data_IF_936737272111
#
_entry.id   IF_936737272111
#
_cell.length_a   1.000
_cell.length_b   1.000
_cell.length_c   1.000
_cell.angle_alpha   90.00
_cell.angle_beta   90.00
_cell.angle_gamma   90.00
#
_symmetry.space_group_name_H-M   'P 1'
#
loop_
_entity.id
_entity.type
_entity.pdbx_description
1 polymer ?
#
# COMPACT_ATOMS: atom_id res chain seq x y z
N UNK A 1 39.61 -52.36 12.10
CA UNK A 1 39.09 -50.98 12.67
C UNK A 1 39.25 -49.76 11.32
N UNK A 2 38.07 -49.47 10.95
CA UNK A 2 38.51 -48.14 10.23
C UNK A 2 36.17 -48.01 10.37
N UNK A 3 36.14 -46.71 11.29
CA UNK A 3 34.89 -46.57 11.47
C UNK A 3 34.19 -44.84 10.92
N UNK A 4 33.92 -45.42 9.25
CA UNK A 4 33.41 -44.08 8.42
C UNK A 4 32.35 -43.74 9.03
N UNK A 5 32.90 -42.25 10.19
CA UNK A 5 31.32 -41.14 10.85
C UNK A 5 31.22 -40.61 9.67
N UNK A 6 30.27 -40.77 8.96
CA UNK A 6 29.85 -39.75 8.00
C UNK A 6 29.11 -38.53 8.62
N UNK A 7 29.63 -37.34 9.04
CA UNK A 7 28.85 -36.29 9.29
C UNK A 7 28.34 -35.80 8.48
N UNK A 8 26.60 -36.39 7.90
CA UNK A 8 25.53 -35.86 7.41
C UNK A 8 25.38 -34.23 8.44
N UNK A 9 26.19 -33.49 7.30
CA UNK A 9 25.94 -31.85 7.69
C UNK A 9 24.11 -32.20 7.60
N UNK A 10 23.55 -31.83 8.78
CA UNK A 10 22.20 -31.35 8.30
C UNK A 10 22.95 -29.65 8.24
N UNK A 11 22.43 -29.51 6.74
CA UNK A 11 22.19 -28.23 5.84
C UNK A 11 20.41 -28.23 6.06
N UNK A 12 20.77 -27.46 7.17
CA UNK A 12 19.17 -26.61 7.75
C UNK A 12 18.97 -25.95 6.67
N UNK A 13 17.75 -26.24 6.11
CA UNK A 13 17.06 -25.73 4.83
C UNK A 13 16.32 -24.90 5.67
N UNK A 14 16.85 -23.45 5.71
CA UNK A 14 15.95 -22.39 6.15
C UNK A 14 15.03 -22.04 5.03
N UNK A 15 14.12 -21.92 5.74
CA UNK A 15 13.02 -21.82 4.07
C UNK A 15 12.90 -20.36 4.18
N UNK A 16 13.36 -19.53 3.24
CA UNK A 16 13.28 -18.45 2.63
C UNK A 16 11.82 -18.02 3.58
N UNK A 17 11.42 -17.35 4.64
CA UNK A 17 10.53 -17.21 4.86
C UNK A 17 10.47 -15.59 3.77
N UNK A 18 9.26 -15.83 2.73
CA UNK A 18 9.09 -15.33 2.28
C UNK A 18 9.14 -14.08 3.05
N UNK A 19 9.71 -12.78 2.37
CA UNK A 19 9.91 -10.91 2.52
C UNK A 19 8.98 -10.43 3.16
N UNK A 20 8.97 -10.44 4.78
CA UNK A 20 8.12 -9.59 5.43
C UNK A 20 7.62 -7.99 4.46
N UNK A 21 6.54 -8.12 4.23
CA UNK A 21 6.38 -6.93 3.44
C UNK A 21 6.55 -5.21 4.17
N UNK A 22 7.88 -5.04 3.96
CA UNK A 22 8.43 -3.89 4.51
C UNK A 22 8.11 -2.86 3.62
N UNK A 23 7.80 -1.76 4.27
CA UNK A 23 7.17 -0.80 3.25
C UNK A 23 6.89 0.68 4.28
N UNK A 24 7.37 1.83 3.64
CA UNK A 24 7.42 2.89 3.72
C UNK A 24 6.18 3.38 4.29
N UNK A 25 5.66 4.39 5.51
CA UNK A 25 4.52 4.57 5.29
C UNK A 25 4.82 6.44 5.73
N UNK A 26 4.16 6.80 5.50
CA UNK A 26 3.72 8.63 6.03
C UNK A 26 2.30 8.65 6.83
N UNK A 27 2.53 9.38 7.56
CA UNK A 27 1.13 9.38 8.58
C UNK A 27 1.36 11.08 8.52
N UNK A 28 0.30 11.14 8.05
CA UNK A 28 -0.22 13.36 8.23
C UNK A 28 -0.60 13.85 9.59
N UNK A 29 -0.23 14.43 9.97
CA UNK A 29 -0.57 15.02 11.44
C UNK A 29 -0.54 16.52 11.67
N UNK A 30 -1.44 17.54 10.69
CA UNK A 30 -1.46 18.72 10.66
C UNK A 30 -2.31 19.12 11.97
N UNK A 31 -2.56 18.58 13.28
CA UNK A 31 -2.71 18.89 14.40
C UNK A 31 -1.56 18.75 15.42
N UNK A 32 -0.63 17.83 14.91
CA UNK A 32 0.72 18.11 16.11
C UNK A 32 0.81 17.12 17.01
N UNK A 33 -0.18 15.99 17.18
CA UNK A 33 -0.27 15.30 18.07
C UNK A 33 0.57 14.18 18.16
N UNK A 34 1.70 14.07 17.24
CA UNK A 34 3.06 13.16 17.28
C UNK A 34 4.54 14.40 17.12
N UNK A 35 4.12 15.31 17.76
CA UNK A 35 5.06 15.90 18.14
C UNK A 35 6.58 15.28 18.92
N UNK A 36 6.13 14.59 19.85
CA UNK A 36 6.81 13.72 20.89
C UNK A 36 7.29 12.32 20.44
N UNK A 37 6.48 11.94 19.37
CA UNK A 37 7.03 10.91 18.72
C UNK A 37 8.23 10.91 18.08
N UNK A 38 9.10 10.00 18.86
CA UNK A 38 10.23 9.88 17.96
C UNK A 38 10.51 9.07 17.05
N UNK A 39 10.69 8.84 15.96
CA UNK A 39 11.20 7.64 14.78
C UNK A 39 12.42 7.59 14.65
N UNK A 40 13.35 6.70 14.26
CA UNK A 40 14.83 6.50 14.03
C UNK A 40 14.82 6.56 12.60
N UNK A 41 15.45 7.49 12.36
CA UNK A 41 15.93 8.04 10.76
C UNK A 41 16.34 6.91 10.48
N UNK A 42 17.40 6.22 10.81
CA UNK A 42 18.02 4.73 10.33
C UNK A 42 17.14 3.75 9.37
N UNK A 43 17.08 4.46 7.93
CA UNK A 43 16.51 2.75 7.00
C UNK A 43 17.19 1.23 7.34
N UNK A 44 17.96 1.16 7.72
CA UNK A 44 17.68 0.14 8.66
C UNK A 44 17.28 -0.66 9.53
N UNK A 45 16.26 0.59 10.72
CA UNK A 45 15.93 0.03 11.52
C UNK A 45 14.69 0.01 11.24
N UNK A 46 13.94 -1.43 11.60
CA UNK A 46 12.59 -2.34 10.91
C UNK A 46 11.61 -1.42 12.44
N UNK A 47 10.80 -0.94 11.70
CA UNK A 47 9.23 -0.68 12.78
C UNK A 47 8.23 -2.15 12.84
N UNK A 48 8.34 -2.80 14.05
CA UNK A 48 7.87 -3.82 14.30
C UNK A 48 6.07 -3.39 14.15
N UNK A 49 5.18 -4.43 13.98
CA UNK A 49 3.96 -4.38 13.75
C UNK A 49 3.04 -4.11 14.62
N UNK A 50 4.10 -4.18 16.04
CA UNK A 50 3.23 -4.09 17.61
C UNK A 50 3.21 -1.91 18.01
N UNK A 51 4.53 -1.82 17.66
CA UNK A 51 5.21 -0.65 17.73
C UNK A 51 4.60 0.34 16.92
N UNK A 52 4.08 0.15 15.56
CA UNK A 52 3.21 0.62 14.77
C UNK A 52 1.33 0.57 15.06
N UNK A 53 1.07 0.02 15.37
CA UNK A 53 0.09 -0.58 16.15
C UNK A 53 -0.27 0.13 16.95
N UNK A 54 0.50 0.46 18.29
CA UNK A 54 0.51 1.36 19.27
C UNK A 54 0.52 2.79 19.16
N UNK A 55 1.69 3.15 17.69
CA UNK A 55 1.64 4.71 17.33
C UNK A 55 -0.07 4.73 16.72
N UNK A 56 -0.56 4.25 15.80
CA UNK A 56 -1.35 4.46 15.28
C UNK A 56 -2.99 4.61 16.39
N UNK A 57 -3.15 3.78 17.29
CA UNK A 57 -3.81 3.65 18.57
C UNK A 57 -3.81 5.20 19.08
N UNK A 58 -2.79 5.76 19.11
CA UNK A 58 -2.79 6.78 19.96
C UNK A 58 -2.71 8.13 18.98
N UNK A 59 -2.53 8.04 18.20
CA UNK A 59 -2.87 9.42 17.12
C UNK A 59 -4.53 9.31 16.83
N UNK A 60 -4.89 7.82 16.79
CA UNK A 60 -6.41 8.31 16.89
C UNK A 60 -7.37 8.61 17.56
N UNK A 61 -6.65 8.52 19.06
CA UNK A 61 -7.43 8.93 20.28
C UNK A 61 -6.96 10.89 20.25
N UNK A 62 -6.00 11.21 19.42
CA UNK A 62 -5.54 13.01 19.50
C UNK A 62 -5.86 13.78 18.46
N UNK A 63 -5.99 12.89 17.50
CA UNK A 63 -6.19 13.57 15.96
C UNK A 63 -7.58 13.84 15.61
N UNK A 64 -8.39 14.80 14.94
CA UNK A 64 -9.28 14.61 14.53
C UNK A 64 -9.18 13.97 12.97
N UNK A 65 -7.93 14.11 12.61
CA UNK A 65 -8.05 13.22 10.80
C UNK A 65 -7.28 12.85 10.74
N UNK A 66 -6.49 11.03 10.59
CA UNK A 66 -5.48 10.35 10.59
C UNK A 66 -5.29 10.24 8.69
N UNK A 67 -4.38 10.66 8.20
CA UNK A 67 -3.87 9.64 7.11
C UNK A 67 -2.82 9.05 6.65
N UNK A 68 -2.87 7.78 6.54
CA UNK A 68 -1.97 6.66 6.56
C UNK A 68 -1.56 6.36 5.02
N UNK A 69 -0.63 6.65 4.47
CA UNK A 69 -0.36 6.66 3.19
C UNK A 69 0.78 5.24 3.24
N UNK A 70 0.38 4.34 2.35
CA UNK A 70 1.39 3.45 2.50
C UNK A 70 1.33 2.65 0.94
N UNK A 71 2.56 3.07 0.66
CA UNK A 71 2.73 2.46 -0.59
C UNK A 71 3.80 1.87 -1.00
N UNK A 72 3.97 0.91 -1.74
CA UNK A 72 5.07 -0.18 -1.88
C UNK A 72 5.96 0.05 -3.00
N UNK A 73 5.23 0.41 -3.75
CA UNK A 73 6.35 1.57 -4.83
C UNK A 73 7.07 2.49 -4.93
N UNK A 74 7.20 3.16 -3.61
CA UNK A 74 6.94 4.93 -2.76
C UNK A 74 8.30 4.72 -2.41
N UNK A 75 9.33 5.45 -2.81
CA UNK A 75 10.72 5.28 -2.11
C UNK A 75 10.80 7.20 -1.83
N UNK A 76 12.13 7.15 -0.74
CA UNK A 76 12.07 8.52 -0.38
C UNK A 76 12.96 9.68 -1.87
N UNK A 77 13.44 9.06 -2.77
CA UNK A 77 13.72 9.20 -3.61
C UNK A 77 12.24 9.91 -4.54
N UNK A 78 11.48 9.74 -4.43
CA UNK A 78 9.91 10.21 -5.05
C UNK A 78 10.02 11.94 -4.51
N UNK A 79 10.31 11.72 -3.06
CA UNK A 79 10.24 13.05 -2.64
C UNK A 79 11.22 14.03 -2.74
N UNK A 80 12.45 13.76 -3.23
CA UNK A 80 13.57 14.46 -2.76
C UNK A 80 13.87 14.92 -4.72
N UNK A 81 13.76 14.35 -5.51
CA UNK A 81 14.16 14.01 -6.67
C UNK A 81 13.20 15.26 -7.25
N UNK A 82 13.77 16.51 -7.97
CA UNK A 82 13.10 17.47 -8.49
C UNK A 82 13.59 17.61 -9.87
N UNK A 83 12.69 18.04 -10.68
CA UNK A 83 12.03 18.08 -11.97
C UNK A 83 11.99 19.55 -12.39
N UNK A 84 11.59 20.11 -13.49
CA UNK A 84 11.51 21.39 -13.89
C UNK A 84 10.62 21.69 -13.30
N UNK A 85 9.85 21.12 -12.78
CA UNK A 85 8.38 21.86 -11.59
C UNK A 85 8.75 21.39 -10.38
N UNK A 86 9.87 21.09 -10.05
CA UNK A 86 10.09 21.06 -8.82
C UNK A 86 9.98 19.40 -8.27
N UNK A 87 9.30 19.07 -6.69
CA UNK A 87 9.36 17.59 -6.19
C UNK A 87 7.94 17.05 -6.73
N UNK A 88 7.90 16.12 -6.96
CA UNK A 88 6.25 15.35 -7.28
C UNK A 88 5.33 15.89 -6.21
N UNK A 89 6.50 15.57 -5.07
CA UNK A 89 5.59 15.40 -4.02
C UNK A 89 5.76 16.74 -2.46
N UNK A 90 5.07 17.95 -3.45
CA UNK A 90 5.45 19.20 -2.82
C UNK A 90 4.54 18.56 -1.25
N UNK A 91 3.71 18.81 -1.38
CA UNK A 91 2.86 19.01 -0.35
C UNK A 91 2.72 18.12 1.18
N UNK A 92 3.62 16.53 0.51
CA UNK A 92 4.47 15.91 1.43
C UNK A 92 5.70 16.21 1.85
N UNK A 93 6.78 17.10 1.18
CA UNK A 93 8.16 17.72 1.08
C UNK A 93 7.71 18.78 2.74
N UNK A 94 7.06 19.67 2.15
CA UNK A 94 6.06 20.48 2.72
C UNK A 94 6.21 20.47 4.06
N UNK A 95 5.02 19.65 4.37
CA UNK A 95 5.09 19.00 5.91
C UNK A 95 5.80 18.00 6.46
N UNK A 96 6.91 17.66 5.46
CA UNK A 96 7.69 17.29 6.41
C UNK A 96 8.92 17.84 7.31
N UNK A 97 8.94 18.95 6.10
CA UNK A 97 9.64 20.20 6.60
C UNK A 97 9.23 20.84 8.09
N UNK A 98 7.58 21.02 7.81
CA UNK A 98 7.01 21.48 8.94
C UNK A 98 6.41 20.40 9.96
N UNK A 99 7.73 19.14 10.00
CA UNK A 99 6.88 18.50 11.15
C UNK A 99 5.39 17.79 11.11
N UNK A 100 4.45 18.01 10.23
CA UNK A 100 3.51 17.69 9.87
C UNK A 100 3.26 16.60 9.35
N UNK A 101 4.10 16.11 8.84
CA UNK A 101 4.43 14.82 8.55
C UNK A 101 5.26 13.52 9.18
N UNK A 102 4.76 12.92 9.63
CA UNK A 102 5.81 11.81 10.52
C UNK A 102 6.02 10.44 9.43
N UNK A 103 7.25 10.29 9.28
CA UNK A 103 7.82 9.25 8.07
C UNK A 103 8.45 8.10 8.89
N UNK A 104 7.99 6.86 8.36
CA UNK A 104 7.95 5.81 8.86
C UNK A 104 9.14 4.44 7.94
N UNK A 105 10.46 4.54 7.81
CA UNK A 105 11.12 4.25 6.81
C UNK A 105 11.04 2.70 6.18
N UNK A 106 10.70 1.31 7.39
CA UNK A 106 10.61 0.65 7.17
C UNK A 106 9.51 -0.23 8.37
N UNK A 107 8.80 -0.10 7.80
CA UNK A 107 7.27 -0.59 8.77
C UNK A 107 6.58 -2.34 8.29
N UNK A 108 6.65 -3.61 9.46
CA UNK A 108 6.51 -4.54 8.94
C UNK A 108 5.00 -4.67 8.70
N UNK A 109 4.82 -5.01 7.57
CA UNK A 109 3.35 -5.48 7.60
C UNK A 109 2.39 -4.94 7.64
N UNK A 110 2.39 -3.02 7.60
CA UNK A 110 1.39 -2.47 7.48
C UNK A 110 0.33 -2.74 7.04
N UNK A 111 -0.03 -2.97 5.73
CA UNK A 111 -1.03 -3.26 5.35
C UNK A 111 -2.06 -4.37 5.96
N UNK A 112 -1.09 -5.45 6.09
CA UNK A 112 -1.73 -6.57 7.27
C UNK A 112 -2.31 -5.87 8.20
N UNK A 113 -1.67 -5.05 8.97
CA UNK A 113 -2.09 -4.05 10.50
C UNK A 113 -3.82 -3.63 9.94
N UNK A 114 -3.32 -2.83 9.08
CA UNK A 114 -4.69 -1.31 8.87
C UNK A 114 -5.64 -2.16 8.55
N UNK A 115 -5.78 -3.17 7.85
CA UNK A 115 -7.04 -4.20 6.83
C UNK A 115 -7.42 -4.74 8.48
N UNK A 116 -6.73 -5.49 9.27
CA UNK A 116 -7.10 -5.94 10.17
C UNK A 116 -7.81 -5.01 11.49
N UNK A 117 -7.28 -3.68 11.60
CA UNK A 117 -7.60 -2.71 12.30
C UNK A 117 -8.95 -2.02 12.33
N UNK A 118 -8.79 -1.76 11.09
CA UNK A 118 -10.07 -0.83 10.32
C UNK A 118 -10.90 -1.71 9.57
N UNK A 119 -10.44 -2.91 9.14
CA UNK A 119 -11.85 -4.20 8.14
C UNK A 119 -12.55 -3.44 7.36
N UNK A 120 -11.81 -3.39 5.90
CA UNK A 120 -12.08 -3.15 4.81
C UNK A 120 -13.75 -3.89 4.31
N UNK A 121 -14.45 -2.46 3.92
CA UNK A 121 -16.19 -3.13 3.42
C UNK A 121 -16.15 -2.10 2.63
N UNK A 122 -16.91 -2.90 1.74
CA UNK A 122 -17.49 -2.17 0.10
C UNK A 122 -18.09 -0.63 0.59
N UNK A 123 -18.59 -0.23 1.73
CA UNK A 123 -19.19 1.25 1.95
C UNK A 123 -18.19 2.02 2.27
N UNK A 124 -16.68 1.57 2.78
CA UNK A 124 -15.62 1.98 2.88
C UNK A 124 -14.76 2.15 1.88
N UNK A 125 -14.97 1.64 0.70
CA UNK A 125 -13.64 1.52 -0.56
C UNK A 125 -14.05 2.85 -1.29
N UNK A 126 -13.10 3.39 -1.62
CA UNK A 126 -12.83 4.82 -2.67
C UNK A 126 -12.26 4.44 -3.65
N UNK A 127 -12.44 4.84 -5.02
CA UNK A 127 -11.70 5.38 -6.02
C UNK A 127 -11.41 6.31 -6.05
N UNK A 128 -10.59 7.08 -6.10
CA UNK A 128 -10.31 8.68 -6.03
C UNK A 128 -9.24 8.60 -7.21
N UNK A 129 -9.80 9.53 -7.94
CA UNK A 129 -9.33 10.49 -9.36
C UNK A 129 -9.21 11.97 -9.28
N UNK A 130 -8.39 12.85 -9.95
CA UNK A 130 -8.22 14.40 -9.38
C UNK A 130 -9.81 14.59 -10.09
N UNK A 131 -10.39 16.00 -9.44
CA UNK A 131 -11.59 16.18 -10.04
C UNK A 131 -12.57 15.21 -9.72
N UNK A 132 -12.42 14.31 -9.08
CA UNK A 132 -13.77 13.41 -8.10
C UNK A 132 -14.57 14.35 -6.88
N UNK A 133 -15.43 14.99 -7.14
CA UNK A 133 -16.23 14.78 -5.91
C UNK A 133 -16.02 14.19 -4.90
N UNK A 134 -15.48 15.06 -3.64
CA UNK A 134 -15.14 14.20 -2.25
C UNK A 134 -16.44 14.41 -1.55
N UNK A 135 -17.36 14.96 -2.22
CA UNK A 135 -18.65 15.28 -0.97
C UNK A 135 -18.81 14.48 -0.65
N UNK A 136 -18.88 13.32 -1.74
CA UNK A 136 -19.10 11.69 -1.53
C UNK A 136 -18.69 10.77 -0.68
N UNK A 137 -18.15 11.30 0.49
CA UNK A 137 -17.27 10.75 1.21
C UNK A 137 -18.46 11.12 2.35
N UNK A 138 -18.88 9.89 2.78
CA UNK A 138 -19.72 9.99 3.78
C UNK A 138 -19.54 10.49 5.26
N UNK A 139 -20.01 11.15 6.46
CA UNK A 139 -20.05 11.79 7.73
C UNK A 139 -20.03 10.59 8.28
N UNK A 140 -20.46 9.32 8.12
CA UNK A 140 -20.89 8.66 9.04
C UNK A 140 -19.28 7.60 9.15
N UNK A 141 -18.57 7.62 8.24
CA UNK A 141 -17.32 6.46 7.75
C UNK A 141 -16.33 6.89 8.55
N UNK A 142 -16.04 6.24 9.93
CA UNK A 142 -14.41 6.14 10.81
C UNK A 142 -13.16 6.15 10.09
N UNK A 143 -13.77 5.23 9.30
CA UNK A 143 -12.36 5.10 8.16
C UNK A 143 -12.81 4.85 6.99
N UNK A 144 -11.77 5.09 5.74
CA UNK A 144 -11.82 5.70 4.21
C UNK A 144 -10.65 4.43 3.98
N UNK A 145 -10.69 3.69 2.85
CA UNK A 145 -9.43 2.40 2.12
C UNK A 145 -9.72 3.68 0.79
N UNK A 146 -8.96 4.59 0.03
CA UNK A 146 -8.66 5.25 -0.91
C UNK A 146 -7.99 4.95 -1.77
N UNK A 147 -8.11 4.50 -2.91
CA UNK A 147 -7.56 3.56 -4.01
C UNK A 147 -6.88 4.95 -5.05
N UNK A 148 -5.73 5.58 -5.13
CA UNK A 148 -5.70 6.06 -6.58
C UNK A 148 -5.91 5.12 -7.99
N UNK A 149 -6.53 6.05 -8.65
CA UNK A 149 -6.91 5.69 -10.19
C UNK A 149 -5.79 6.12 -11.13
N UNK A 150 -4.91 5.56 -11.77
CA UNK A 150 -4.28 6.22 -12.42
C UNK A 150 -4.11 6.66 -14.01
N UNK A 151 -4.06 7.52 -14.16
CA UNK A 151 -4.41 8.37 -15.57
C UNK A 151 -3.87 7.09 -16.66
N UNK A 152 -4.25 7.16 -17.91
CA UNK A 152 -3.71 6.26 -18.71
C UNK A 152 -2.53 7.09 -19.87
N UNK A 153 -1.19 6.93 -19.98
CA UNK A 153 -0.04 7.38 -20.09
C UNK A 153 0.38 8.73 -19.26
N UNK A 154 0.58 8.54 -18.01
CA UNK A 154 0.88 9.38 -17.20
C UNK A 154 2.37 9.10 -17.16
N UNK A 155 3.29 10.17 -17.00
CA UNK A 155 4.68 9.60 -16.33
C UNK A 155 4.62 9.82 -15.15
N UNK A 156 5.63 8.67 -14.17
CA UNK A 156 5.87 8.81 -12.59
C UNK A 156 5.55 9.70 -12.03
N UNK A 157 6.07 11.20 -12.59
CA UNK A 157 5.93 12.53 -11.75
C UNK A 157 4.90 12.78 -11.60
N UNK A 158 3.75 12.86 -12.84
CA UNK A 158 2.53 13.44 -12.88
C UNK A 158 1.43 12.36 -12.42
N UNK A 159 1.84 11.05 -11.97
CA UNK A 159 0.87 10.26 -10.93
C UNK A 159 1.20 10.75 -9.52
N UNK A 160 2.23 11.11 -9.17
CA UNK A 160 2.98 11.25 -7.98
C UNK A 160 2.56 12.55 -7.40
N UNK A 161 2.52 13.38 -8.48
CA UNK A 161 1.93 14.93 -8.37
C UNK A 161 0.34 14.70 -8.09
N UNK A 162 -0.48 14.18 -8.71
CA UNK A 162 -1.89 13.73 -8.66
C UNK A 162 -2.28 13.27 -7.46
N UNK A 163 -1.35 12.40 -7.02
CA UNK A 163 -1.44 11.30 -5.40
C UNK A 163 -1.06 12.56 -4.32
N UNK A 164 -0.24 13.44 -4.21
CA UNK A 164 0.12 14.33 -3.54
C UNK A 164 -1.08 15.52 -3.00
N UNK A 165 -1.56 15.87 -4.47
CA UNK A 165 -3.00 16.74 -4.42
C UNK A 165 -3.93 15.78 -4.21
N UNK A 166 -4.39 14.99 -4.31
CA UNK A 166 -5.79 14.13 -3.28
C UNK A 166 -5.08 14.13 -1.87
N UNK A 167 -4.61 13.40 -1.84
CA UNK A 167 -4.27 13.59 -0.15
C UNK A 167 -4.29 14.30 0.27
N UNK A 168 -3.70 15.61 0.03
CA UNK A 168 -4.15 17.16 0.60
C UNK A 168 -5.55 17.38 0.67
N UNK A 169 -5.85 17.33 -0.58
CA UNK A 169 -7.77 17.30 -0.96
C UNK A 169 -8.27 16.22 0.14
N UNK A 170 -8.51 15.56 -0.05
CA UNK A 170 -8.89 14.37 1.41
C UNK A 170 -8.61 14.84 2.79
N UNK A 171 -7.42 15.37 2.74
CA UNK A 171 -7.06 15.76 4.51
C UNK A 171 -8.18 17.07 4.38
N UNK A 172 -7.98 18.22 3.63
CA UNK A 172 -9.16 19.26 3.54
C UNK A 172 -10.57 19.08 4.38
N UNK A 173 -11.12 18.18 3.01
CA UNK A 173 -12.42 17.62 3.35
C UNK A 173 -13.16 17.40 4.42
N UNK A 174 -12.03 16.25 5.08
CA UNK A 174 -12.29 15.40 5.96
C UNK A 174 -12.34 16.28 7.24
N UNK A 175 -11.05 17.11 7.28
CA UNK A 175 -10.98 17.72 8.75
C UNK A 175 -12.63 18.79 8.50
N UNK A 176 -13.01 19.38 7.65
CA UNK A 176 -13.97 20.27 7.45
C UNK A 176 -15.12 19.66 7.40
N UNK A 177 -15.45 18.58 7.51
CA UNK A 177 -16.89 17.57 7.61
C UNK A 177 -17.13 16.31 8.26
N UNK A 178 -16.01 15.87 9.16
CA UNK A 178 -16.57 14.87 10.27
C UNK A 178 -16.29 15.08 11.46
N UNK A 179 -17.33 14.30 12.47
CA UNK A 179 -17.65 14.96 13.63
C UNK A 179 -16.65 13.61 14.40
N UNK A 180 -15.38 13.90 14.31
CA UNK A 180 -14.81 12.86 15.26
C UNK A 180 -12.78 12.23 14.35
N UNK A 181 -12.38 11.11 14.69
CA UNK A 181 -11.55 10.88 14.41
C UNK A 181 -11.45 10.08 13.20
N UNK A 182 -11.07 10.57 12.11
CA UNK A 182 -10.97 9.41 10.70
C UNK A 182 -9.90 9.18 10.54
N UNK A 183 -9.97 8.16 10.38
CA UNK A 183 -8.87 7.44 9.19
C UNK A 183 -8.70 6.95 8.13
N UNK A 184 -8.22 7.67 6.89
CA UNK A 184 -7.91 7.64 5.70
C UNK A 184 -6.54 7.16 5.13
N UNK A 185 -6.43 5.86 4.99
CA UNK A 185 -5.99 4.62 4.25
C UNK A 185 -5.48 4.77 3.09
N UNK A 186 -4.63 4.95 2.31
CA UNK A 186 -4.11 4.96 0.68
C UNK A 186 -2.92 3.76 0.65
N UNK A 187 -3.57 3.48 -0.67
CA UNK A 187 -2.72 2.45 -0.73
C UNK A 187 -2.85 1.88 -2.73
N UNK A 188 -1.50 1.70 -2.79
CA UNK A 188 -1.30 1.29 -4.44
C UNK A 188 -1.50 -0.19 -4.25
N UNK A 189 -1.96 -0.98 -3.51
CA UNK A 189 -1.81 -2.48 -3.32
C UNK A 189 -2.95 -2.85 -4.41
N UNK A 190 -3.46 -3.58 -4.18
CA UNK A 190 -4.74 -4.64 -4.75
C UNK A 190 -5.81 -4.29 -3.49
N UNK A 191 -7.02 -3.91 -4.78
CA UNK A 191 -8.34 -3.74 -3.14
C UNK A 191 -8.25 -5.00 -2.55
N UNK A 192 -8.97 -4.83 -1.54
CA UNK A 192 -9.04 -6.43 -0.66
C UNK A 192 -9.99 -7.02 -0.69
N UNK A 193 -11.10 -6.03 -1.11
CA UNK A 193 -12.81 -6.17 -1.48
C UNK A 193 -13.32 -6.94 -2.61
N UNK A 194 -12.12 -6.60 -3.71
CA UNK A 194 -12.31 -7.11 -5.27
C UNK A 194 -11.47 -8.74 -5.00
N UNK A 195 -12.71 -9.41 -4.93
CA UNK A 195 -12.66 -11.13 -5.04
C UNK A 195 -13.71 -10.82 -6.34
N UNK A 196 -13.57 -10.35 -7.49
CA UNK A 196 -14.94 -10.79 -8.15
C UNK A 196 -13.99 -12.04 -8.61
N UNK A 197 -14.67 -13.27 -8.13
CA UNK A 197 -14.23 -14.54 -9.21
C UNK A 197 -14.06 -14.24 -10.35
N UNK A 198 -13.43 -15.10 -10.95
CA UNK A 198 -13.23 -14.66 -12.87
C UNK A 198 -14.37 -15.95 -12.68
N UNK A 199 -15.05 -15.73 -13.34
CA UNK A 199 -15.89 -16.45 -13.64
C UNK A 199 -15.60 -17.29 -14.86
N UNK A 200 -14.61 -18.22 -14.83
CA UNK A 200 -13.73 -19.16 -15.51
C UNK A 200 -14.90 -19.21 -16.64
N UNK A 201 -15.19 -19.32 -17.84
CA UNK A 201 -15.89 -19.66 -18.66
C UNK A 201 -15.13 -21.13 -18.82
N UNK A 202 -15.44 -22.58 -18.95
CA UNK A 202 -14.82 -23.37 -18.85
C UNK A 202 -14.74 -23.24 -20.32
N UNK A 203 -13.42 -23.34 -20.87
CA UNK A 203 -13.24 -23.81 -22.16
C UNK A 203 -13.84 -24.99 -22.82
N UNK A 204 -14.30 -25.26 -23.73
CA UNK A 204 -14.72 -26.27 -24.15
C UNK A 204 -13.07 -26.93 -24.95
N UNK A 205 -13.11 -28.65 -24.32
CA UNK A 205 -12.22 -29.36 -24.67
C UNK A 205 -11.62 -29.24 -26.04
N UNK A 206 -10.57 -28.93 -26.41
CA UNK A 206 -9.85 -28.89 -27.72
C UNK A 206 -10.55 -30.37 -28.19
N UNK A 207 -10.77 -30.26 -29.40
CA UNK A 207 -10.97 -32.19 -30.01
C UNK A 207 -9.48 -32.96 -30.21
N UNK A 208 -9.80 -33.48 -29.51
CA UNK A 208 -8.02 -34.54 -29.22
C UNK A 208 -7.50 -34.88 -30.63
N UNK A 209 -5.76 -34.52 -30.59
CA UNK A 209 -4.99 -34.31 -31.49
C UNK A 209 -4.53 -36.15 -31.84
N UNK A 210 -5.00 -36.28 -33.08
CA UNK A 210 -4.88 -37.56 -33.56
C UNK A 210 -3.17 -37.45 -33.58
N UNK A 211 -2.38 -36.89 -33.65
CA UNK A 211 -0.82 -37.06 -34.21
C UNK A 211 -0.16 -36.81 -32.58
N UNK A 212 0.65 -38.21 -32.62
CA UNK A 212 1.62 -37.70 -31.36
C UNK A 212 2.67 -37.48 -31.42
N UNK A 213 2.59 -35.76 -30.25
CA UNK A 213 3.25 -34.66 -30.15
C UNK A 213 2.60 -33.51 -29.54
N UNK A 214 3.85 -33.08 -28.35
CA UNK A 214 3.65 -31.43 -28.03
C UNK A 214 3.00 -30.19 -28.33
N UNK A 215 1.69 -30.00 -28.77
CA UNK A 215 1.92 -28.50 -29.50
C UNK A 215 1.58 -27.45 -28.55
N UNK A 216 2.42 -26.78 -28.68
CA UNK A 216 2.01 -25.40 -27.59
C UNK A 216 0.46 -24.30 -28.56
N UNK A 217 -0.30 -24.03 -28.06
CA UNK A 217 -1.38 -22.95 -28.49
C UNK A 217 -1.67 -22.42 -27.46
N UNK A 218 -1.47 -20.90 -27.97
CA UNK A 218 -1.36 -19.44 -27.23
C UNK A 218 -2.27 -18.96 -27.40
N UNK A 219 -3.76 -18.59 -26.53
CA UNK A 219 -4.71 -17.87 -26.81
C UNK A 219 -4.45 -16.23 -25.83
N UNK A 220 -4.05 -15.67 -26.07
CA UNK A 220 -4.16 -14.31 -25.31
C UNK A 220 -3.12 -13.99 -24.65
N UNK A 221 -2.78 -14.51 -23.13
CA UNK A 221 -1.43 -14.06 -22.54
C UNK A 221 -1.09 -15.97 -21.53
N UNK A 222 -1.92 -16.43 -22.41
CA UNK A 222 -1.88 -17.86 -21.61
C UNK A 222 -0.85 -18.66 -22.85
N UNK A 223 -0.35 -19.66 -22.39
CA UNK A 223 0.58 -21.41 -22.78
C UNK A 223 0.47 -22.41 -22.41
N UNK A 224 -0.52 -23.59 -23.38
CA UNK A 224 -0.90 -24.42 -23.18
C UNK A 224 -0.13 -25.87 -24.10
N UNK A 225 0.02 -26.71 -23.40
CA UNK A 225 0.87 -27.86 -24.14
C UNK A 225 -0.38 -29.11 -23.82
N UNK A 226 -0.82 -28.53 -25.66
CA UNK A 226 -1.50 -30.21 -26.07
C UNK A 226 -0.94 -31.20 -26.70
N UNK A 227 -1.20 -32.44 -25.88
CA UNK A 227 -0.78 -33.31 -26.71
C UNK A 227 -1.53 -34.72 -27.10
#
# INVERSE_FOLDING_TARGET
MLIFVILLSSLSFQTVVSDKDIIPVFLIDESGVMDDLYIEPNPFFKISTAFFADVIHDVIKKAEVVIIFVEDQFSTEDISTKDSLGTPYRNMQEGLIEKKVKYFPKVIEPYKLLNQMFQPHQSNVFYVSSGMDLIMLEKRLRHLYIFFRDGKNETRAEVLRRHDLIMREVYMVMRDTVDGPVVAFYTGKMNPVLIDKLDFVPIAPIPDSKFPGVTVVTDGALFRFVG
#
